data_IF_530939565103
#
_entry.id   IF_530939565103
#
_cell.length_a   1.000
_cell.length_b   1.000
_cell.length_c   1.000
_cell.angle_alpha   90.00
_cell.angle_beta   90.00
_cell.angle_gamma   90.00
#
_symmetry.space_group_name_H-M   'P 1'
#
loop_
_entity.id
_entity.type
_entity.pdbx_description
1 polymer ?
#
# COMPACT_ATOMS: atom_id res chain seq x y z
N UNK A 1 22.63 26.95 -24.15
CA UNK A 1 21.21 27.11 -24.43
C UNK A 1 20.69 25.45 -24.31
N UNK A 2 21.19 24.49 -24.97
CA UNK A 2 21.32 22.93 -25.27
C UNK A 2 21.46 22.16 -23.58
N UNK A 3 22.30 22.66 -22.78
CA UNK A 3 22.67 22.35 -21.63
C UNK A 3 22.06 22.13 -20.94
N UNK A 4 21.26 23.38 -20.60
CA UNK A 4 20.16 23.96 -19.49
C UNK A 4 18.86 23.61 -19.90
N UNK A 5 18.63 22.94 -20.99
CA UNK A 5 17.39 22.27 -21.97
C UNK A 5 17.52 21.25 -21.21
N UNK A 6 18.47 20.14 -21.41
CA UNK A 6 19.35 18.72 -21.11
C UNK A 6 18.86 19.05 -19.57
N UNK A 7 19.60 19.12 -18.19
CA UNK A 7 19.14 19.63 -17.06
C UNK A 7 18.02 19.74 -16.72
N UNK A 8 17.15 20.16 -17.38
CA UNK A 8 15.89 20.57 -17.12
C UNK A 8 14.60 19.52 -17.23
N UNK A 9 15.37 18.72 -18.46
CA UNK A 9 14.57 17.34 -19.05
C UNK A 9 14.98 16.46 -18.11
N UNK A 10 16.03 16.59 -17.65
CA UNK A 10 16.47 15.35 -16.77
C UNK A 10 15.61 15.54 -15.19
N UNK A 11 15.99 16.86 -14.64
CA UNK A 11 15.02 16.83 -13.79
C UNK A 11 13.40 16.30 -13.80
N UNK A 12 12.95 16.91 -14.82
CA UNK A 12 11.12 16.76 -15.13
C UNK A 12 11.43 15.05 -14.90
N UNK A 13 12.20 13.73 -15.70
CA UNK A 13 12.30 12.84 -15.54
C UNK A 13 12.65 12.48 -14.03
N UNK A 14 13.26 12.70 -13.69
CA UNK A 14 13.51 12.18 -12.30
C UNK A 14 12.16 12.59 -10.95
N UNK A 15 11.67 13.91 -11.64
CA UNK A 15 10.79 13.93 -10.30
C UNK A 15 9.24 13.29 -10.57
N UNK A 16 9.16 13.40 -12.16
CA UNK A 16 8.19 12.57 -12.70
C UNK A 16 8.55 10.81 -11.87
N UNK A 17 9.72 10.36 -12.24
CA UNK A 17 9.77 9.08 -11.47
C UNK A 17 9.82 9.23 -10.07
N UNK A 18 9.67 10.14 -8.85
CA UNK A 18 9.61 10.29 -7.80
C UNK A 18 8.01 10.56 -7.49
N UNK A 19 7.39 10.88 -8.52
CA UNK A 19 5.81 11.31 -7.86
C UNK A 19 5.17 10.49 -8.37
N UNK A 20 5.51 9.41 -9.63
CA UNK A 20 4.47 8.36 -10.31
C UNK A 20 5.03 6.95 -9.27
N UNK A 21 6.47 6.52 -8.77
CA UNK A 21 6.74 5.46 -8.21
C UNK A 21 7.37 4.71 -9.24
N UNK A 22 7.89 3.48 -8.64
CA UNK A 22 8.79 2.22 -9.96
C UNK A 22 9.83 1.93 -9.21
N UNK A 23 9.81 0.39 -9.13
CA UNK A 23 10.69 -0.37 -8.41
C UNK A 23 11.67 -0.46 -9.17
N UNK A 24 12.09 0.12 -10.91
CA UNK A 24 13.19 -0.05 -11.61
C UNK A 24 14.66 0.33 -11.42
N UNK A 25 14.58 1.46 -10.19
CA UNK A 25 15.74 2.03 -9.33
C UNK A 25 16.29 1.29 -8.37
N UNK A 26 15.59 0.66 -7.39
CA UNK A 26 15.80 0.06 -6.37
C UNK A 26 17.13 -0.80 -6.13
N UNK A 27 18.08 -0.30 -5.41
CA UNK A 27 19.29 -0.97 -5.12
C UNK A 27 19.20 -1.58 -3.85
N UNK A 28 20.36 -3.01 -3.54
CA UNK A 28 20.14 -3.72 -3.02
C UNK A 28 19.96 -2.58 -1.85
N UNK A 29 21.28 -1.84 -1.45
CA UNK A 29 21.08 -0.74 -0.01
C UNK A 29 19.83 -0.38 0.56
N UNK A 30 19.47 0.15 -0.84
CA UNK A 30 18.15 0.85 -0.30
C UNK A 30 16.84 -0.46 0.53
N UNK A 31 16.66 -1.78 0.06
CA UNK A 31 16.05 -2.61 0.21
C UNK A 31 16.72 -2.83 1.97
N UNK A 32 17.82 -2.93 1.91
CA UNK A 32 18.39 -3.61 3.53
C UNK A 32 18.26 -2.85 4.20
N UNK A 33 18.00 -1.37 4.21
CA UNK A 33 17.71 -0.33 4.65
C UNK A 33 16.19 -0.44 5.03
N UNK A 34 15.25 -0.17 4.40
CA UNK A 34 14.27 -0.55 4.94
C UNK A 34 13.41 -1.59 5.43
N UNK A 35 14.47 -2.10 5.26
CA UNK A 35 13.76 -3.91 5.59
C UNK A 35 13.52 -3.98 7.24
N UNK A 36 14.43 -3.27 8.41
CA UNK A 36 14.38 -3.45 9.84
C UNK A 36 12.48 -2.71 10.11
N UNK A 37 12.31 -1.31 9.36
CA UNK A 37 11.22 -0.67 9.31
C UNK A 37 9.80 -1.55 8.92
N UNK A 38 10.46 -2.13 8.04
CA UNK A 38 9.20 -3.43 7.64
C UNK A 38 9.02 -4.50 8.50
N UNK A 39 9.93 -4.94 9.01
CA UNK A 39 9.95 -5.87 9.71
C UNK A 39 9.06 -5.86 11.03
N UNK A 40 9.69 -4.77 11.41
CA UNK A 40 8.98 -4.18 12.81
C UNK A 40 7.41 -3.24 12.43
N UNK A 41 7.60 -2.66 11.39
CA UNK A 41 5.47 -2.68 11.43
C UNK A 41 5.07 -3.48 11.41
N UNK A 42 5.34 -4.81 10.50
CA UNK A 42 4.34 -6.09 10.44
C UNK A 42 4.45 -6.76 11.77
N UNK A 43 5.66 -6.76 12.53
CA UNK A 43 5.69 -7.45 14.07
C UNK A 43 4.46 -6.13 14.80
N UNK A 44 4.67 -5.03 14.55
CA UNK A 44 3.49 -4.69 15.26
C UNK A 44 1.57 -4.50 14.84
N UNK A 45 1.89 -4.74 13.37
CA UNK A 45 0.62 -5.07 13.16
C UNK A 45 -0.01 -6.63 13.42
N UNK A 46 1.07 -7.03 13.42
CA UNK A 46 0.70 -8.58 14.00
C UNK A 46 0.03 -8.64 15.10
N UNK A 47 1.04 -7.88 16.13
CA UNK A 47 0.30 -7.79 17.38
C UNK A 47 -0.80 -7.18 18.16
N UNK A 48 -1.05 -6.17 17.38
CA UNK A 48 -2.30 -5.44 17.05
C UNK A 48 -3.41 -6.13 16.65
N UNK A 49 -3.09 -7.05 16.09
CA UNK A 49 -4.44 -7.42 14.98
C UNK A 49 -5.63 -7.93 15.77
N UNK A 50 -5.35 -8.49 16.59
CA UNK A 50 -6.52 -8.65 18.00
C UNK A 50 -7.41 -7.80 18.18
N UNK A 51 -6.38 -6.85 19.02
CA UNK A 51 -7.03 -5.82 19.67
C UNK A 51 -7.95 -4.81 18.55
N UNK A 52 -7.27 -4.89 17.31
CA UNK A 52 -8.13 -4.07 16.18
C UNK A 52 -9.30 -4.95 15.40
N UNK A 53 -8.93 -5.62 15.95
CA UNK A 53 -10.55 -6.95 15.31
C UNK A 53 -11.41 -6.52 16.40
N UNK A 54 -10.97 -6.32 17.95
CA UNK A 54 -12.54 -5.64 18.58
C UNK A 54 -12.74 -4.29 18.66
N UNK A 55 -11.61 -3.32 18.03
CA UNK A 55 -12.01 -2.39 18.25
C UNK A 55 -12.54 -1.64 16.51
N UNK A 56 -12.64 -2.67 15.87
CA UNK A 56 -13.30 -2.54 14.68
C UNK A 56 -14.91 -3.36 15.20
N UNK A 57 -15.43 -3.90 15.56
CA UNK A 57 -16.21 -4.51 16.13
C UNK A 57 -17.21 -3.50 17.25
N UNK A 58 -16.77 -2.18 17.75
CA UNK A 58 -17.40 -0.88 18.22
C UNK A 58 -16.23 -0.72 19.59
N UNK A 59 -16.20 0.55 20.11
CA UNK A 59 -15.69 1.38 20.57
C UNK A 59 -15.94 0.87 22.33
N UNK A 60 -17.28 0.88 22.06
CA UNK A 60 -17.43 0.29 23.23
C UNK A 60 -17.56 -0.64 24.01
N UNK A 61 -17.72 -1.82 23.15
CA UNK A 61 -17.00 -3.35 23.28
C UNK A 61 -16.00 -3.55 23.78
N UNK A 62 -14.69 -2.94 22.75
CA UNK A 62 -13.48 -2.25 23.11
C UNK A 62 -13.38 -1.82 24.54
N UNK A 63 -13.61 -1.37 25.11
CA UNK A 63 -13.51 -0.08 26.49
C UNK A 63 -14.27 -0.96 27.57
N UNK A 64 -15.09 -1.93 27.45
CA UNK A 64 -15.87 -3.25 27.82
C UNK A 64 -14.99 -4.42 28.17
N UNK A 65 -14.21 -4.36 27.34
CA UNK A 65 -13.15 -5.86 27.51
C UNK A 65 -12.14 -5.22 28.17
N UNK A 66 -11.85 -4.02 28.49
CA UNK A 66 -10.53 -2.93 29.09
C UNK A 66 -9.60 -2.67 28.18
N UNK A 67 -9.58 -2.72 26.67
CA UNK A 67 -9.06 -1.90 25.79
C UNK A 67 -8.69 -0.87 25.76
N UNK A 68 -7.83 -0.35 25.90
CA UNK A 68 -7.15 1.50 25.51
C UNK A 68 -7.17 1.68 24.13
N UNK A 69 -8.63 1.93 23.65
CA UNK A 69 -8.48 2.24 22.55
C UNK A 69 -7.61 3.38 22.00
N UNK A 70 -7.21 4.46 22.34
CA UNK A 70 -5.98 5.35 22.46
C UNK A 70 -4.87 5.59 22.43
N UNK A 71 -4.36 4.01 22.88
CA UNK A 71 -3.23 3.68 22.89
C UNK A 71 -3.40 2.11 21.48
N UNK A 72 -4.30 1.77 21.64
CA UNK A 72 -4.37 1.21 20.01
C UNK A 72 -4.64 1.30 18.92
N UNK A 73 -4.79 2.81 18.83
CA UNK A 73 -4.57 3.37 17.63
C UNK A 73 -3.34 4.08 17.41
N UNK A 74 -2.36 4.83 18.31
CA UNK A 74 -1.04 5.60 18.67
C UNK A 74 -0.61 4.36 18.12
N UNK A 75 -0.40 2.86 18.24
CA UNK A 75 0.47 2.03 18.07
C UNK A 75 0.26 1.89 16.75
N UNK A 76 -1.23 1.85 16.01
CA UNK A 76 -1.48 1.39 14.66
C UNK A 76 -1.16 2.27 14.05
N UNK A 77 -1.10 3.75 14.28
CA UNK A 77 -0.57 4.66 13.48
C UNK A 77 0.77 4.28 12.90
N UNK A 78 1.56 4.38 14.17
CA UNK A 78 3.30 3.92 14.23
C UNK A 78 3.43 2.76 13.48
N UNK A 79 2.63 1.83 13.35
CA UNK A 79 2.75 0.54 12.19
C UNK A 79 2.51 1.35 11.18
N UNK A 80 1.42 2.06 11.24
CA UNK A 80 1.27 2.35 9.26
C UNK A 80 2.05 3.22 8.65
N UNK A 81 2.72 4.43 9.49
CA UNK A 81 3.70 5.02 9.25
C UNK A 81 4.82 3.98 8.82
N UNK A 82 5.37 3.19 9.93
CA UNK A 82 6.93 2.35 9.52
C UNK A 82 6.32 1.59 8.20
N UNK A 83 5.27 1.14 8.20
CA UNK A 83 4.86 0.44 6.55
C UNK A 83 5.03 1.32 5.48
N UNK A 84 4.28 2.36 5.72
CA UNK A 84 4.00 3.10 4.56
C UNK A 84 4.85 3.98 4.04
N UNK A 85 5.86 4.38 5.02
CA UNK A 85 7.23 5.00 5.19
C UNK A 85 8.44 4.48 4.41
N UNK A 86 8.29 2.76 4.78
CA UNK A 86 9.03 2.40 4.33
C UNK A 86 8.90 1.56 2.78
N UNK A 87 7.43 1.43 2.35
CA UNK A 87 7.30 1.10 1.02
C UNK A 87 7.35 1.97 0.11
N UNK A 88 7.14 3.61 0.43
CA UNK A 88 7.14 4.84 -0.45
C UNK A 88 9.22 4.95 -0.33
N UNK A 89 10.16 4.73 0.40
CA UNK A 89 11.06 4.66 0.58
C UNK A 89 11.46 3.72 -0.59
N UNK A 90 10.96 2.54 -0.94
CA UNK A 90 11.83 1.13 -1.92
C UNK A 90 11.20 1.83 -2.78
N UNK A 91 9.49 1.81 -3.45
CA UNK A 91 9.12 2.01 -4.46
C UNK A 91 8.85 3.20 -4.89
N UNK A 92 8.58 4.15 -4.13
CA UNK A 92 7.75 5.59 -4.47
C UNK A 92 6.49 5.15 -4.03
N UNK A 93 5.43 6.12 -4.14
CA UNK A 93 3.95 6.50 -3.98
C UNK A 93 3.39 5.25 -5.26
N UNK A 94 2.85 4.24 -4.71
CA UNK A 94 1.90 3.06 -5.01
C UNK A 94 0.67 3.27 -4.94
N UNK A 95 -0.24 4.24 -5.70
CA UNK A 95 -1.74 4.47 -5.99
C UNK A 95 -2.74 3.40 -5.43
N UNK A 96 -3.86 3.10 -4.86
CA UNK A 96 -4.61 2.21 -5.07
C UNK A 96 -4.74 1.03 -4.62
N UNK A 97 -3.59 0.21 -4.62
CA UNK A 97 -2.94 -0.91 -3.75
C UNK A 97 -3.47 -1.04 -2.59
N UNK A 98 -3.08 0.14 -1.26
CA UNK A 98 -3.56 0.15 0.43
C UNK A 98 -5.24 -0.25 0.42
N UNK A 99 -6.17 0.39 -0.62
CA UNK A 99 -7.13 0.31 -0.36
C UNK A 99 -8.51 -0.43 -1.23
N UNK A 100 -7.55 -1.22 -2.63
CA UNK A 100 -8.30 -2.27 -3.38
C UNK A 100 -7.70 -3.18 -2.77
N UNK A 101 -6.62 -3.85 -2.05
CA UNK A 101 -6.95 -5.28 -1.89
C UNK A 101 -7.31 -5.58 -0.49
N UNK A 102 -7.33 -4.55 0.60
CA UNK A 102 -7.91 -5.14 1.86
C UNK A 102 -9.31 -5.17 1.78
N UNK A 103 -10.03 -4.37 0.90
CA UNK A 103 -11.43 -4.52 0.73
C UNK A 103 -11.62 -5.77 -0.02
N UNK A 104 -11.18 -6.22 -1.34
CA UNK A 104 -11.22 -7.54 -1.61
C UNK A 104 -10.69 -8.43 -0.60
N UNK A 105 -9.45 -8.88 -0.01
CA UNK A 105 -9.73 -9.89 0.76
C UNK A 105 -10.67 -9.84 2.26
N UNK A 106 -11.32 -8.69 2.50
CA UNK A 106 -12.56 -8.97 3.51
C UNK A 106 -13.71 -9.79 2.97
N UNK A 107 -13.58 -9.82 1.60
CA UNK A 107 -15.06 -10.91 1.47
C UNK A 107 -14.58 -12.16 1.82
N UNK A 108 -13.24 -12.56 1.52
CA UNK A 108 -12.90 -13.71 2.10
C UNK A 108 -12.43 -13.94 3.13
N UNK A 109 -11.84 -13.16 4.16
CA UNK A 109 -11.52 -13.24 5.33
C UNK A 109 -12.57 -12.96 6.74
N UNK A 110 -13.24 -12.35 6.24
CA UNK A 110 -14.39 -11.74 7.11
C UNK A 110 -13.67 -10.40 8.21
N UNK A 111 -14.20 -10.57 9.03
CA UNK A 111 -14.00 -9.57 10.28
C UNK A 111 -12.80 -9.44 10.71
N UNK A 112 -12.43 -10.91 11.10
CA UNK A 112 -10.96 -10.94 11.62
C UNK A 112 -9.60 -10.18 10.85
N UNK A 113 -9.07 -9.32 11.47
CA UNK A 113 -7.47 -8.25 11.05
C UNK A 113 -6.45 -9.55 10.97
N UNK A 114 -6.50 -10.07 11.82
CA UNK A 114 -5.08 -11.61 11.80
C UNK A 114 -5.15 -12.08 10.42
N UNK A 115 -6.00 -12.72 9.83
CA UNK A 115 -6.37 -13.39 8.91
C UNK A 115 -6.17 -12.44 7.65
N UNK A 116 -6.72 -11.34 7.89
CA UNK A 116 -7.05 -10.08 6.39
C UNK A 116 -5.37 -10.10 6.20
N UNK A 117 -4.31 -9.84 7.40
CA UNK A 117 -3.25 -9.22 7.31
C UNK A 117 -2.11 -9.84 6.10
N UNK A 118 -1.84 -11.09 6.61
CA UNK A 118 -0.96 -11.91 5.73
C UNK A 118 -1.50 -12.11 4.12
N UNK A 119 -2.93 -11.88 3.93
CA UNK A 119 -3.78 -12.37 2.86
C UNK A 119 -3.72 -11.39 2.28
N UNK A 120 -3.79 -10.33 2.59
CA UNK A 120 -3.88 -8.68 2.07
C UNK A 120 -2.28 -8.32 1.57
N UNK A 121 -1.17 -8.73 2.33
CA UNK A 121 0.17 -8.55 1.84
C UNK A 121 0.68 -9.48 0.67
N UNK A 122 0.41 -10.80 1.19
CA UNK A 122 0.60 -11.68 -0.16
C UNK A 122 -0.12 -11.24 -1.34
N UNK A 123 -1.29 -11.06 -1.43
CA UNK A 123 -2.06 -10.74 -2.64
C UNK A 123 -2.01 -8.95 -2.99
N UNK A 124 -1.13 -8.22 -2.15
CA UNK A 124 -0.25 -6.87 -2.65
C UNK A 124 0.74 -6.84 -3.20
N UNK A 125 1.38 -7.72 -2.62
CA UNK A 125 3.03 -8.13 -3.39
C UNK A 125 2.63 -8.77 -4.65
N UNK A 126 1.65 -9.77 -4.71
CA UNK A 126 1.25 -10.73 -5.97
C UNK A 126 0.95 -9.31 -7.43
N UNK A 127 -0.09 -9.05 -6.39
CA UNK A 127 -0.46 -7.37 -7.61
C UNK A 127 0.72 -6.53 -7.95
N UNK A 128 1.19 -5.82 -6.62
CA UNK A 128 2.56 -5.33 -7.62
C UNK A 128 3.79 -5.39 -8.28
N UNK A 129 3.93 -7.40 -8.39
CA UNK A 129 5.03 -7.65 -8.98
C UNK A 129 4.26 -8.17 -10.35
N UNK A 130 3.11 -8.26 -10.64
CA UNK A 130 2.58 -8.69 -11.95
C UNK A 130 2.26 -7.16 -12.32
N UNK A 131 2.15 -6.82 -12.04
CA UNK A 131 2.01 -4.63 -12.52
C UNK A 131 3.52 -4.74 -12.71
N UNK A 132 4.39 -4.90 -12.32
CA UNK A 132 5.89 -4.81 -12.99
C UNK A 132 6.06 -5.49 -13.84
N UNK A 133 6.11 -6.68 -13.77
CA UNK A 133 5.78 -7.66 -15.17
C UNK A 133 5.52 -7.11 -16.41
N UNK A 134 4.09 -6.44 -16.27
CA UNK A 134 2.92 -6.10 -17.31
C UNK A 134 4.20 -4.94 -17.46
N UNK A 135 4.50 -4.00 -17.21
CA UNK A 135 5.25 -3.00 -17.62
C UNK A 135 6.67 -3.19 -17.97
N UNK A 136 7.43 -3.71 -17.55
CA UNK A 136 8.55 -3.97 -17.89
C UNK A 136 8.48 -5.20 -19.41
N UNK A 137 7.54 -6.25 -19.65
CA UNK A 137 7.51 -6.64 -20.46
C UNK A 137 6.62 -6.92 -22.20
N UNK A 138 5.28 -5.62 -21.57
CA UNK A 138 4.51 -5.49 -22.68
C UNK A 138 4.42 -3.66 -22.99
N UNK A 139 5.20 -2.86 -22.21
CA UNK A 139 5.42 -1.53 -21.73
C UNK A 139 6.60 -1.01 -22.21
N UNK A 140 7.56 -1.36 -22.29
CA UNK A 140 9.09 -1.22 -21.44
C UNK A 140 10.35 -1.38 -22.89
N UNK A 141 9.16 -2.19 -23.98
CA UNK A 141 9.91 -2.06 -25.05
C UNK A 141 9.90 -0.67 -26.60
N UNK A 142 8.60 0.14 -25.29
CA UNK A 142 8.13 1.62 -26.48
C UNK A 142 8.11 2.92 -25.51
N UNK A 143 7.75 2.69 -24.41
CA UNK A 143 7.39 3.95 -23.29
C UNK A 143 7.79 3.25 -22.04
N UNK A 144 8.48 4.25 -21.39
CA UNK A 144 8.52 3.85 -19.87
C UNK A 144 7.62 4.12 -18.84
N UNK A 145 6.73 3.66 -18.61
CA UNK A 145 5.12 3.94 -17.88
C UNK A 145 5.68 3.60 -16.52
N UNK A 146 5.77 4.42 -15.54
CA UNK A 146 5.73 4.24 -14.33
C UNK A 146 4.61 3.35 -13.14
N UNK A 147 5.17 2.57 -12.86
CA UNK A 147 4.18 1.54 -11.93
C UNK A 147 3.05 2.51 -11.23
N UNK A 148 3.01 3.64 -10.93
CA UNK A 148 1.86 4.17 -10.17
C UNK A 148 0.82 4.26 -11.52
N UNK A 149 1.06 4.66 -12.61
CA UNK A 149 0.11 4.72 -13.87
C UNK A 149 -0.57 3.40 -13.75
N UNK A 150 -0.04 2.33 -14.09
CA UNK A 150 -0.45 0.88 -14.37
C UNK A 150 -1.39 0.63 -13.11
N UNK A 151 -0.99 0.68 -11.51
CA UNK A 151 -2.08 0.62 -10.39
C UNK A 151 -3.00 1.41 -10.19
N UNK A 152 -3.01 2.70 -11.01
CA UNK A 152 -4.02 3.35 -11.10
C UNK A 152 -5.05 3.15 -11.57
N UNK A 153 -4.85 2.65 -13.23
CA UNK A 153 -5.13 2.39 -14.19
C UNK A 153 -6.72 0.83 -13.77
N UNK A 154 -5.80 -0.23 -12.84
CA UNK A 154 -6.15 -1.21 -12.57
C UNK A 154 -7.07 -1.02 -11.05
N UNK A 155 -6.58 -0.15 -9.95
CA UNK A 155 -7.26 0.30 -9.03
C UNK A 155 -8.77 1.49 -8.94
N UNK A 156 -8.66 1.91 -10.16
CA UNK A 156 -9.80 2.88 -10.39
C UNK A 156 -11.34 2.10 -10.40
N UNK A 157 -11.13 1.24 -11.69
CA UNK A 157 -12.69 1.00 -11.34
C UNK A 157 -12.73 -0.36 -10.45
N UNK A 158 -11.63 -0.93 -9.57
CA UNK A 158 -12.21 -1.34 -8.88
C UNK A 158 -12.40 -0.75 -7.40
N UNK A 159 -12.09 0.60 -7.37
CA UNK A 159 -12.72 1.49 -5.92
C UNK A 159 -13.95 1.97 -6.21
N UNK A 160 -14.09 1.96 -7.47
CA UNK A 160 -15.67 2.62 -7.97
C UNK A 160 -16.47 1.18 -7.72
N UNK A 161 -15.79 0.43 -8.37
CA UNK A 161 -17.05 -0.90 -7.79
C UNK A 161 -17.48 -0.99 -6.35
N UNK A 162 -16.39 -0.94 -5.64
CA UNK A 162 -16.86 -1.28 -3.98
C UNK A 162 -17.14 0.03 -3.39
N UNK A 163 -17.11 1.60 -3.88
CA UNK A 163 -18.04 2.34 -3.96
C UNK A 163 -19.42 2.32 -3.90
N UNK A 164 -19.82 1.53 -4.97
CA UNK A 164 -21.53 1.41 -5.46
C UNK A 164 -21.90 0.51 -4.98
N UNK A 165 -20.81 -0.62 -4.31
CA UNK A 165 -21.42 -1.76 -3.68
C UNK A 165 -21.95 -1.24 -2.49
N UNK A 166 -21.17 -0.76 -1.67
CA UNK A 166 -21.57 -0.20 -0.44
C UNK A 166 -22.82 0.90 -0.14
N UNK A 167 -22.28 1.46 -1.12
CA UNK A 167 -23.62 2.44 -1.64
C UNK A 167 -25.15 1.93 -1.54
N UNK A 168 -25.37 0.85 -1.73
CA UNK A 168 -26.65 0.29 -1.91
C UNK A 168 -26.68 -0.56 -0.44
N UNK A 169 -25.84 -0.82 0.00
CA UNK A 169 -26.05 -1.60 1.65
C UNK A 169 -26.46 -0.44 2.86
N UNK A 170 -26.33 0.66 2.23
CA UNK A 170 -27.29 1.33 3.24
C UNK A 170 -28.43 1.53 3.14
N UNK A 171 -29.34 1.70 4.33
CA UNK A 171 -31.12 1.85 4.07
C UNK A 171 -31.16 3.18 4.05
#
# INVERSE_FOLDING_TARGET
>A
VTGALIFRLQLAEVFLYWTLGGIGTTTWTQIVGVLPLMVTGLGLSWLLAPSLTVLAAGEERARALGLHAERVRGLTMLAVLLLAGGAAAAAGPVGFVGVMIPNLCRTWTGPSVRRLLPIAALAGALLVVTADLITRKLIGQIIDIPLGVVTAVLGAPCVIWIARSKAQRLP
#
